data_IF_911318404637
#
_entry.id   IF_911318404637
#
_cell.length_a   1.000
_cell.length_b   1.000
_cell.length_c   1.000
_cell.angle_alpha   90.00
_cell.angle_beta   90.00
_cell.angle_gamma   90.00
#
_symmetry.space_group_name_H-M   'P 1'
#
loop_
_entity.id
_entity.type
_entity.pdbx_description
1 polymer ?
#
# COMPACT_ATOMS: atom_id res chain seq x y z
N UNK A 1 6.24 -3.09 -1.95
CA UNK A 1 5.76 -2.87 -0.63
C UNK A 1 5.30 -1.04 -0.27
N UNK A 2 6.34 -0.27 -0.28
CA UNK A 2 5.61 1.28 -0.09
C UNK A 2 4.99 1.56 -1.18
N UNK A 3 5.84 1.46 -2.26
CA UNK A 3 4.99 2.29 -3.14
C UNK A 3 3.75 1.47 -3.95
N UNK A 4 3.26 -0.05 -3.91
CA UNK A 4 2.13 -0.36 -3.49
C UNK A 4 0.91 0.29 -2.87
N UNK A 5 1.46 0.23 -1.80
CA UNK A 5 0.65 1.21 -0.99
C UNK A 5 0.37 2.20 -0.75
N UNK A 6 1.19 3.01 -1.51
CA UNK A 6 0.55 4.62 -1.91
C UNK A 6 0.01 4.58 -3.14
N UNK A 7 -0.54 3.44 -4.27
CA UNK A 7 -1.14 3.03 -5.01
C UNK A 7 -2.64 3.64 -4.99
N UNK A 8 -2.51 2.56 -3.53
CA UNK A 8 -4.16 2.58 -2.95
C UNK A 8 -4.20 3.85 -2.16
N UNK A 9 -3.61 4.83 -2.56
CA UNK A 9 -4.22 6.48 -1.62
C UNK A 9 -4.78 7.51 -2.68
N UNK A 10 -5.73 8.05 -2.07
CA UNK A 10 -6.07 9.47 -3.30
C UNK A 10 -5.21 10.06 -2.92
N UNK A 11 -5.53 11.62 -4.21
CA UNK A 11 -4.64 12.28 -4.23
C UNK A 11 -4.14 13.45 -2.58
N UNK A 12 -5.28 13.43 -2.37
CA UNK A 12 -5.49 14.63 -0.98
C UNK A 12 -4.10 13.88 -0.02
N UNK A 13 -4.96 12.29 0.23
CA UNK A 13 -4.21 11.66 1.18
C UNK A 13 -2.62 11.65 0.84
N UNK A 14 -1.94 11.02 -0.76
CA UNK A 14 -0.65 11.44 -1.09
C UNK A 14 -0.10 12.45 -0.26
N UNK A 15 -1.15 13.80 -0.65
CA UNK A 15 -0.48 15.35 -0.55
C UNK A 15 -0.20 15.30 1.41
N UNK A 16 -0.83 15.08 2.04
CA UNK A 16 -0.91 14.94 3.33
C UNK A 16 0.16 14.04 3.68
N UNK A 17 0.23 13.20 3.15
CA UNK A 17 1.47 11.83 3.94
C UNK A 17 2.90 12.62 3.71
N UNK A 18 2.91 13.53 2.49
CA UNK A 18 3.74 14.21 2.24
C UNK A 18 4.43 15.34 2.76
N UNK A 19 3.17 15.96 3.42
CA UNK A 19 3.39 17.13 4.69
C UNK A 19 4.52 16.55 5.75
N UNK A 20 3.76 15.87 5.91
CA UNK A 20 3.97 14.94 7.48
C UNK A 20 5.10 14.33 7.32
N UNK A 21 5.21 13.68 5.81
CA UNK A 21 7.13 13.39 5.68
C UNK A 21 8.11 14.41 5.92
N UNK A 22 8.10 15.34 5.76
CA UNK A 22 8.46 16.86 5.16
C UNK A 22 8.70 16.52 3.91
N UNK A 23 8.07 16.16 2.97
CA UNK A 23 8.44 15.75 1.35
C UNK A 23 7.60 16.90 0.94
N UNK A 24 7.86 17.95 -0.28
CA UNK A 24 6.84 18.82 -0.99
C UNK A 24 6.38 17.96 -1.67
N UNK A 25 5.33 18.17 -2.16
CA UNK A 25 4.16 17.91 -2.70
C UNK A 25 4.30 18.46 -4.13
N UNK A 26 4.91 17.61 -5.33
CA UNK A 26 5.16 18.14 -6.59
C UNK A 26 3.58 18.04 -7.64
N UNK A 27 3.58 18.65 -8.84
CA UNK A 27 2.13 18.97 -9.07
C UNK A 27 1.47 17.89 -9.74
N UNK A 28 2.52 16.64 -9.93
CA UNK A 28 2.31 15.12 -10.68
C UNK A 28 2.12 14.34 -8.93
N UNK A 29 0.84 13.95 -9.28
CA UNK A 29 0.66 12.47 -8.20
C UNK A 29 1.83 11.72 -8.11
N UNK A 30 2.02 11.05 -9.31
CA UNK A 30 3.31 10.13 -9.87
C UNK A 30 4.72 10.59 -9.05
N UNK A 31 4.78 11.81 -9.37
CA UNK A 31 6.34 12.21 -8.77
C UNK A 31 6.23 12.71 -7.63
N UNK A 32 4.47 12.75 -6.51
CA UNK A 32 4.95 12.83 -5.50
C UNK A 32 5.22 11.57 -4.69
N UNK A 33 4.59 10.23 -5.58
CA UNK A 33 4.57 8.99 -5.07
C UNK A 33 6.16 8.91 -4.90
N UNK A 34 6.79 8.91 -6.44
CA UNK A 34 8.33 8.89 -6.56
C UNK A 34 8.99 9.35 -5.25
N UNK A 35 8.64 10.69 -4.79
CA UNK A 35 9.49 11.58 -3.75
C UNK A 35 9.82 10.55 -2.26
N UNK A 36 8.15 10.40 -2.32
CA UNK A 36 7.68 10.00 -1.00
C UNK A 36 8.50 7.86 -1.01
N UNK A 37 8.77 7.90 -1.81
CA UNK A 37 9.48 6.46 -1.61
C UNK A 37 10.57 6.61 -1.63
N UNK A 38 11.14 7.60 -2.21
CA UNK A 38 12.59 7.61 -1.99
C UNK A 38 12.94 8.38 -1.01
N UNK A 39 12.58 8.93 -0.26
CA UNK A 39 12.44 9.70 1.07
C UNK A 39 12.47 8.35 2.15
N UNK A 40 11.55 7.41 2.37
CA UNK A 40 11.37 6.34 3.02
C UNK A 40 12.78 4.85 2.56
N UNK A 41 13.04 5.11 1.35
CA UNK A 41 14.28 4.70 0.99
C UNK A 41 15.71 4.69 1.70
N UNK A 42 15.98 6.15 1.53
CA UNK A 42 16.63 6.73 2.25
C UNK A 42 17.04 7.11 3.32
N UNK A 43 16.18 6.68 4.52
CA UNK A 43 15.84 7.46 5.60
C UNK A 43 15.90 5.50 6.69
N UNK A 44 15.70 4.25 5.57
CA UNK A 44 15.54 3.48 5.94
C UNK A 44 14.15 3.14 7.10
N UNK A 45 13.21 4.17 6.74
CA UNK A 45 12.02 4.03 7.74
C UNK A 45 11.25 3.53 6.82
N UNK A 46 10.12 2.64 7.77
CA UNK A 46 8.84 2.53 7.53
C UNK A 46 7.79 3.53 6.99
N UNK A 47 6.79 3.58 5.77
CA UNK A 47 5.65 4.11 5.67
C UNK A 47 4.68 3.91 6.68
N UNK A 48 4.02 4.62 7.30
CA UNK A 48 3.41 3.86 8.67
C UNK A 48 2.37 5.36 8.30
N UNK A 49 0.70 5.10 8.30
CA UNK A 49 -0.18 6.19 7.80
C UNK A 49 -0.46 6.52 10.21
N UNK A 50 -0.69 7.15 10.13
CA UNK A 50 -0.92 7.88 11.09
C UNK A 50 -2.26 7.19 12.22
N UNK A 51 -2.85 7.09 11.43
CA UNK A 51 -4.06 6.03 11.33
C UNK A 51 -3.99 4.43 11.74
N UNK A 52 -2.82 4.27 11.15
CA UNK A 52 -2.63 2.73 11.33
C UNK A 52 -1.82 2.59 12.98
N UNK A 53 -0.83 3.39 13.01
CA UNK A 53 -0.37 2.72 14.48
C UNK A 53 -1.55 2.00 15.75
N UNK A 54 -1.12 1.07 16.09
CA UNK A 54 -1.42 0.90 16.85
C UNK A 54 -0.77 0.94 18.51
N UNK A 55 -1.15 1.73 19.47
CA UNK A 55 -0.89 2.39 20.32
C UNK A 55 -1.50 2.41 21.87
N UNK A 56 -2.05 1.08 21.83
CA UNK A 56 -2.85 0.73 23.23
C UNK A 56 -2.05 1.16 24.66
N UNK A 57 -3.30 1.08 25.23
CA UNK A 57 -2.42 2.06 26.42
C UNK A 57 -1.54 0.64 27.14
N UNK A 58 -0.46 1.08 27.98
CA UNK A 58 0.65 0.60 28.36
C UNK A 58 -0.06 -0.33 29.94
N UNK A 59 -0.83 0.01 30.53
CA UNK A 59 -1.67 -0.67 31.17
C UNK A 59 -2.57 -1.45 31.55
N UNK A 60 -3.41 -1.19 30.35
CA UNK A 60 -4.24 -1.80 29.55
C UNK A 60 -3.51 -3.26 29.25
N UNK A 61 -1.97 -3.23 28.44
CA UNK A 61 -1.12 -4.42 28.37
C UNK A 61 -0.92 -5.04 29.41
N UNK A 62 -0.60 -4.59 30.34
CA UNK A 62 -0.15 -5.26 31.62
C UNK A 62 -1.31 -6.22 32.78
N UNK A 63 -2.76 -5.05 32.16
CA UNK A 63 -3.70 -5.68 32.77
C UNK A 63 -3.99 -7.33 31.68
N UNK A 64 -4.00 -6.78 30.79
CA UNK A 64 -4.00 -8.71 29.50
C UNK A 64 -3.02 -9.61 29.73
N UNK A 65 -1.82 -8.79 30.57
CA UNK A 65 -0.79 -10.19 30.52
C UNK A 65 -0.34 -10.67 32.01
N UNK A 66 -1.74 -10.04 32.81
CA UNK A 66 -1.68 -10.91 33.90
C UNK A 66 -2.71 -11.93 34.29
N UNK A 67 -3.68 -11.74 33.16
CA UNK A 67 -4.91 -12.62 32.98
C UNK A 67 -4.71 -13.64 31.78
N UNK A 68 -3.45 -13.51 30.92
CA UNK A 68 -2.93 -14.67 30.08
C UNK A 68 -2.20 -15.70 30.87
N UNK A 69 -2.73 -17.31 30.75
CA UNK A 69 -1.89 -18.20 31.22
C UNK A 69 -0.64 -18.35 30.99
N UNK A 70 0.37 -18.60 31.69
CA UNK A 70 1.71 -19.43 31.30
C UNK A 70 1.70 -20.52 30.06
N UNK A 71 1.96 -20.51 29.22
CA UNK A 71 1.86 -21.59 27.83
C UNK A 71 3.51 -22.67 28.51
N UNK A 72 2.96 -22.94 29.52
CA UNK A 72 3.96 -24.58 30.33
C UNK A 72 3.74 -25.28 29.55
N UNK A 73 3.86 -25.08 28.03
CA UNK A 73 4.45 -26.33 26.77
C UNK A 73 5.91 -26.02 26.32
N UNK A 74 6.88 -26.42 26.60
CA UNK A 74 7.49 -26.66 25.01
C UNK A 74 7.21 -27.09 24.22
N UNK A 75 6.78 -25.93 23.18
CA UNK A 75 6.55 -25.89 21.49
C UNK A 75 7.65 -26.45 21.12
N UNK A 76 7.33 -27.74 20.52
CA UNK A 76 8.21 -28.35 19.50
C UNK A 76 7.44 -28.02 18.72
N UNK A 77 7.91 -27.02 17.64
CA UNK A 77 7.92 -26.45 16.56
C UNK A 77 8.00 -27.52 15.71
N UNK A 78 6.34 -28.35 15.32
CA UNK A 78 6.15 -28.74 14.52
C UNK A 78 6.07 -27.59 13.05
N UNK A 79 7.43 -28.30 12.40
CA UNK A 79 7.41 -27.36 11.00
C UNK A 79 6.33 -28.34 10.29
N UNK A 80 5.24 -28.27 10.43
CA UNK A 80 4.45 -28.64 9.18
C UNK A 80 4.14 -27.47 8.01
N UNK A 81 4.86 -28.32 7.08
CA UNK A 81 5.02 -28.22 6.08
C UNK A 81 3.49 -27.23 5.09
N UNK A 82 2.91 -26.26 5.50
CA UNK A 82 2.10 -25.44 4.83
C UNK A 82 2.17 -25.44 3.39
N UNK A 83 2.39 -26.80 2.50
CA UNK A 83 2.07 -27.08 1.20
C UNK A 83 1.37 -27.27 1.15
N UNK A 84 0.26 -26.36 0.82
CA UNK A 84 -1.05 -26.45 0.22
C UNK A 84 -0.78 -25.96 -1.25
N UNK A 85 -0.78 -26.66 -2.02
CA UNK A 85 -0.76 -26.34 -3.62
C UNK A 85 -2.03 -26.24 -3.57
N UNK A 86 -1.97 -24.67 -4.25
CA UNK A 86 -3.04 -23.93 -4.53
C UNK A 86 -2.74 -24.50 -6.18
N UNK A 87 -3.70 -25.48 -6.64
CA UNK A 87 -3.85 -25.58 -8.22
C UNK A 87 -4.30 -24.15 -8.92
N UNK A 88 -3.55 -23.76 -10.02
CA UNK A 88 -4.62 -22.64 -10.80
C UNK A 88 -5.32 -23.47 -11.74
N UNK A 89 -6.59 -23.40 -11.76
CA UNK A 89 -7.47 -24.18 -12.48
C UNK A 89 -7.27 -23.24 -14.37
N UNK A 90 -6.31 -23.65 -14.66
CA UNK A 90 -5.85 -23.39 -16.20
C UNK A 90 -7.23 -24.21 -16.58
N UNK A 91 -7.82 -23.08 -17.32
CA UNK A 91 -8.98 -23.39 -19.07
C UNK A 91 -9.54 -21.88 -18.77
N UNK A 92 -9.53 -21.19 -19.17
CA UNK A 92 -10.35 -20.19 -19.93
C UNK A 92 -10.05 -19.06 -21.03
N UNK A 93 -9.56 -19.92 -21.89
CA UNK A 93 -8.85 -19.38 -23.82
C UNK A 93 -10.35 -18.64 -24.37
N UNK A 94 -10.02 -17.43 -24.34
CA UNK A 94 -11.28 -16.99 -25.51
C UNK A 94 -10.32 -16.09 -26.36
N UNK A 95 -9.67 -16.31 -27.08
CA UNK A 95 -9.49 -15.67 -28.13
C UNK A 95 -10.04 -14.61 -28.91
N UNK A 96 -9.46 -13.45 -29.04
CA UNK A 96 -10.01 -12.51 -30.35
C UNK A 96 -9.35 -11.09 -30.07
N UNK A 97 -8.00 -11.12 -31.01
CA UNK A 97 -7.50 -9.31 -31.62
C UNK A 97 -8.85 -9.26 -32.37
N UNK A 98 -9.44 -8.00 -32.09
CA UNK A 98 -9.99 -7.07 -33.21
C UNK A 98 -9.47 -5.59 -32.81
N UNK A 99 -9.23 -5.31 -34.32
CA UNK A 99 -7.96 -3.96 -34.56
C UNK A 99 -9.19 -2.67 -34.65
N UNK A 100 -7.48 -1.36 -34.34
CA UNK A 100 -7.71 -0.34 -35.03
C UNK A 100 -8.50 0.61 -34.85
N UNK A 101 -8.72 1.96 -34.81
CA UNK A 101 -9.57 3.11 -35.27
C UNK A 101 -10.20 4.02 -34.28
N UNK A 102 -10.45 5.08 -34.01
CA UNK A 102 -10.54 6.12 -34.44
C UNK A 102 -9.31 7.26 -33.81
N UNK A 103 -7.94 8.10 -34.18
CA UNK A 103 -8.22 9.48 -33.61
C UNK A 103 -8.94 10.34 -34.44
N UNK A 104 -9.77 11.39 -33.37
CA UNK A 104 -10.00 12.85 -33.82
C UNK A 104 -10.40 13.45 -32.44
N UNK A 105 -8.93 13.78 -32.49
CA UNK A 105 -8.77 15.30 -32.94
C UNK A 105 -10.00 16.34 -32.12
N UNK A 106 -10.15 17.26 -31.30
CA UNK A 106 -11.03 18.71 -31.02
C UNK A 106 -10.31 19.04 -29.94
N UNK A 107 -9.46 20.12 -30.67
CA UNK A 107 -9.24 21.24 -30.36
C UNK A 107 -10.31 22.18 -30.03
N UNK A 108 -10.91 22.58 -29.10
CA UNK A 108 -11.51 23.77 -29.02
C UNK A 108 -11.22 24.48 -28.41
N UNK A 109 -10.05 25.51 -28.79
CA UNK A 109 -9.78 26.77 -28.28
C UNK A 109 -10.92 27.76 -28.93
N UNK A 110 -11.65 28.68 -27.74
CA UNK A 110 -12.40 29.54 -28.42
C UNK A 110 -12.44 30.90 -27.52
N UNK A 111 -12.51 31.59 -28.26
CA UNK A 111 -11.43 33.40 -28.61
C UNK A 111 -12.29 33.93 -27.23
N UNK A 112 -11.19 35.37 -27.30
CA UNK A 112 -11.63 36.51 -26.38
C UNK A 112 -12.81 36.46 -26.60
N UNK A 113 -13.29 37.86 -25.75
CA UNK A 113 -14.46 38.69 -25.81
C UNK A 113 -13.89 39.76 -25.15
#
# INVERSE_FOLDING_TARGET
GTEDFLLCLSRPSLEAAAREANVQPRARVRETRAALVDHFASTEAAFVLPAAVFAPNPKDIADLLKHGDPLDEEVEVATGDAGGDVQPDANGDADGPDEASDQVESAYGIAAE
#
